data_IF_270496073712
#
_entry.id   IF_270496073712
#
_cell.length_a   1.000
_cell.length_b   1.000
_cell.length_c   1.000
_cell.angle_alpha   90.00
_cell.angle_beta   90.00
_cell.angle_gamma   90.00
#
_symmetry.space_group_name_H-M   'P 1'
#
loop_
_entity.id
_entity.type
_entity.pdbx_description
1 polymer ?
#
# COMPACT_ATOMS: atom_id res chain seq x y z
N UNK A 1 -7.75 24.06 4.42
CA UNK A 1 -9.47 24.60 3.76
C UNK A 1 -10.22 23.08 3.54
N UNK A 2 -11.07 23.20 3.36
CA UNK A 2 -11.85 22.07 3.21
C UNK A 2 -11.62 21.10 2.13
N UNK A 3 -11.62 20.42 1.45
CA UNK A 3 -11.46 19.58 0.06
C UNK A 3 -12.75 19.31 -0.38
N UNK A 4 -12.77 19.99 -2.12
CA UNK A 4 -13.93 19.69 -2.67
C UNK A 4 -13.50 18.17 -3.82
N UNK A 5 -14.48 17.74 -3.93
CA UNK A 5 -14.74 16.77 -4.55
C UNK A 5 -13.63 16.69 -5.84
N UNK A 6 -12.43 15.64 -6.02
CA UNK A 6 -11.60 15.65 -6.32
C UNK A 6 -10.12 15.90 -6.05
N UNK A 7 -10.46 16.91 -4.96
CA UNK A 7 -9.09 17.28 -4.82
C UNK A 7 -8.33 16.46 -3.79
N UNK A 8 -6.85 17.13 -3.99
CA UNK A 8 -5.86 16.18 -3.24
C UNK A 8 -5.00 18.00 -2.18
N UNK A 9 -4.65 17.68 -1.11
CA UNK A 9 -3.61 17.80 -0.51
C UNK A 9 -2.48 18.01 -1.04
N UNK A 10 -1.81 19.22 -1.39
CA UNK A 10 -0.36 19.19 -1.85
C UNK A 10 0.63 18.33 -0.64
N UNK A 11 1.07 17.19 -0.67
CA UNK A 11 2.28 16.78 -0.08
C UNK A 11 3.55 16.61 -0.71
N UNK A 12 3.47 17.00 -2.05
CA UNK A 12 4.89 16.84 -2.70
C UNK A 12 5.67 18.40 -2.05
N UNK A 13 4.83 18.96 -1.78
CA UNK A 13 5.77 20.25 -2.07
C UNK A 13 6.40 20.40 -0.48
N UNK A 14 5.87 19.83 0.18
CA UNK A 14 6.66 19.22 1.93
C UNK A 14 7.56 18.54 1.56
N UNK A 15 7.15 16.94 0.58
CA UNK A 15 8.43 16.44 0.80
C UNK A 15 9.77 16.61 0.58
N UNK A 16 9.61 17.69 -1.19
CA UNK A 16 10.57 18.15 -1.43
C UNK A 16 11.39 19.35 -1.09
N UNK A 17 10.59 20.02 -0.24
CA UNK A 17 11.47 20.79 0.63
C UNK A 17 12.09 20.50 1.61
N UNK A 18 11.72 19.61 2.24
CA UNK A 18 12.36 18.67 3.27
C UNK A 18 14.09 18.05 2.74
N UNK A 19 13.50 17.40 1.68
CA UNK A 19 14.47 16.48 0.54
C UNK A 19 15.82 17.95 0.38
N UNK A 20 15.43 18.71 -0.19
CA UNK A 20 16.25 20.36 -0.80
C UNK A 20 16.97 20.27 0.43
N UNK A 21 16.79 20.75 2.02
CA UNK A 21 17.39 20.95 3.06
C UNK A 21 18.09 19.87 3.47
N UNK A 22 17.56 18.44 3.27
CA UNK A 22 18.60 17.43 3.06
C UNK A 22 19.86 17.39 2.51
N UNK A 23 19.75 17.79 1.31
CA UNK A 23 20.49 18.35 0.12
C UNK A 23 21.75 19.24 0.63
N UNK A 24 21.39 19.85 1.56
CA UNK A 24 22.19 21.33 1.98
C UNK A 24 21.85 22.70 1.40
N UNK A 25 20.34 22.63 0.19
CA UNK A 25 19.62 23.65 -0.23
C UNK A 25 19.01 24.42 0.61
N UNK A 26 18.26 25.41 0.14
CA UNK A 26 17.35 26.30 0.87
C UNK A 26 16.16 26.27 0.01
N UNK A 27 15.05 25.54 0.29
CA UNK A 27 13.69 25.19 0.18
C UNK A 27 13.13 27.01 -0.33
N UNK A 28 12.87 27.09 -1.72
CA UNK A 28 12.27 28.63 -1.81
C UNK A 28 10.18 28.02 -2.02
N UNK A 29 9.25 27.83 -1.20
CA UNK A 29 8.09 27.69 -1.65
C UNK A 29 7.03 28.34 -2.77
N UNK A 30 7.24 28.12 -3.43
CA UNK A 30 6.44 29.12 -4.51
C UNK A 30 5.17 28.77 -4.77
N UNK A 31 4.23 27.82 -3.73
CA UNK A 31 2.54 27.51 -3.97
C UNK A 31 2.29 26.78 -5.00
N UNK A 32 1.17 26.74 -4.53
CA UNK A 32 0.39 25.85 -5.73
C UNK A 32 0.32 26.97 -7.23
N UNK A 33 0.52 26.09 -8.74
CA UNK A 33 0.06 27.02 -9.49
C UNK A 33 -0.85 26.10 -10.23
N UNK A 34 -1.78 27.20 -10.59
CA UNK A 34 -2.72 26.51 -11.96
C UNK A 34 -2.43 25.91 -12.94
N UNK A 35 -3.30 25.34 -13.61
CA UNK A 35 -2.72 24.82 -14.60
C UNK A 35 -3.22 25.34 -16.06
N UNK A 36 -2.85 25.89 -15.94
CA UNK A 36 -2.77 27.60 -16.97
C UNK A 36 -1.56 28.00 -17.07
N UNK A 37 -1.47 27.94 -18.99
CA UNK A 37 -0.31 28.21 -19.21
C UNK A 37 0.58 29.66 -19.41
N UNK A 38 0.02 30.46 -19.17
CA UNK A 38 0.23 31.93 -18.49
C UNK A 38 0.81 31.76 -17.21
N UNK A 39 -0.29 31.07 -16.32
CA UNK A 39 0.38 31.01 -14.53
C UNK A 39 1.65 30.27 -14.53
N UNK A 40 1.76 29.28 -15.35
CA UNK A 40 2.91 28.34 -14.96
C UNK A 40 3.72 28.98 -15.28
N UNK A 41 4.27 29.83 -16.81
CA UNK A 41 4.99 30.47 -17.52
C UNK A 41 5.48 31.74 -16.23
N UNK A 42 4.67 32.42 -15.95
CA UNK A 42 4.61 33.59 -15.11
C UNK A 42 5.47 33.18 -13.71
N UNK A 43 4.68 31.55 -12.91
CA UNK A 43 5.91 30.94 -12.00
C UNK A 43 6.93 30.96 -12.36
N UNK A 44 7.30 30.16 -13.25
CA UNK A 44 8.63 29.80 -13.47
C UNK A 44 9.87 30.57 -13.94
N UNK A 45 9.35 31.78 -14.71
CA UNK A 45 10.47 32.71 -14.45
C UNK A 45 10.56 33.76 -13.29
N UNK A 46 9.52 33.54 -12.43
CA UNK A 46 9.77 34.20 -10.76
C UNK A 46 10.93 33.64 -10.30
N UNK A 47 10.27 32.15 -10.23
CA UNK A 47 11.22 30.89 -9.86
C UNK A 47 12.91 30.93 -10.02
N UNK A 48 13.21 31.17 -11.60
CA UNK A 48 14.30 31.16 -12.42
C UNK A 48 15.13 32.36 -11.91
N UNK A 49 14.50 33.39 -11.84
CA UNK A 49 14.79 34.98 -11.18
C UNK A 49 15.22 34.26 -9.60
N UNK A 50 14.71 34.21 -8.62
CA UNK A 50 14.78 34.07 -7.26
C UNK A 50 15.23 32.89 -6.81
N UNK A 51 15.88 31.50 -7.40
CA UNK A 51 16.23 30.41 -7.29
C UNK A 51 17.57 29.78 -8.27
N UNK A 52 18.65 28.71 -7.98
CA UNK A 52 19.44 28.59 -8.69
C UNK A 52 18.78 27.07 -9.11
N UNK A 53 18.04 26.56 -8.73
CA UNK A 53 17.33 25.00 -8.96
C UNK A 53 15.67 25.08 -9.05
N UNK A 54 15.10 25.27 -10.10
CA UNK A 54 13.56 25.24 -10.02
C UNK A 54 12.66 23.95 -10.09
N UNK A 55 12.25 23.30 -9.10
CA UNK A 55 11.23 22.35 -8.94
C UNK A 55 9.63 22.53 -8.99
N UNK A 56 9.18 21.32 -10.30
CA UNK A 56 7.61 21.69 -10.29
C UNK A 56 7.92 20.15 -9.81
N UNK A 57 5.91 19.76 -8.83
CA UNK A 57 5.63 18.54 -8.71
C UNK A 57 4.43 18.42 -9.40
N UNK A 58 3.98 17.27 -10.12
CA UNK A 58 2.75 17.20 -10.96
C UNK A 58 2.77 17.97 -12.28
N UNK A 59 1.56 17.92 -12.44
CA UNK A 59 1.10 18.54 -14.04
C UNK A 59 1.83 17.32 -15.16
N UNK A 60 2.87 16.37 -14.56
CA UNK A 60 3.48 15.39 -15.63
C UNK A 60 2.64 13.85 -15.79
N UNK A 61 1.89 13.38 -16.88
CA UNK A 61 1.61 12.57 -17.61
C UNK A 61 -0.04 12.50 -17.63
N UNK A 62 -0.78 11.96 -18.68
CA UNK A 62 -1.97 11.68 -19.09
C UNK A 62 -2.93 12.85 -19.40
N UNK A 63 -2.45 13.55 -20.37
CA UNK A 63 -3.85 14.26 -21.01
C UNK A 63 -2.89 14.87 -22.27
N UNK A 64 -3.82 15.80 -23.10
CA UNK A 64 -3.19 16.28 -24.30
C UNK A 64 -2.30 17.50 -24.65
N UNK A 65 -1.44 17.57 -24.23
CA UNK A 65 0.13 17.93 -23.84
C UNK A 65 0.66 17.85 -22.49
N UNK A 66 1.53 17.77 -22.01
CA UNK A 66 2.54 17.55 -20.36
C UNK A 66 2.77 19.62 -20.73
N UNK A 67 1.85 20.21 -19.78
CA UNK A 67 1.52 21.41 -19.92
C UNK A 67 2.86 22.18 -19.59
N UNK A 68 3.49 21.60 -18.17
CA UNK A 68 4.59 22.22 -17.80
C UNK A 68 5.98 21.62 -18.78
N UNK A 69 5.99 20.78 -19.28
CA UNK A 69 6.99 20.65 -20.32
C UNK A 69 6.95 21.52 -21.24
N UNK A 70 5.62 21.35 -21.86
CA UNK A 70 5.23 22.53 -23.25
C UNK A 70 5.36 23.99 -23.00
N UNK A 71 5.29 24.40 -21.60
CA UNK A 71 5.14 25.68 -21.15
C UNK A 71 7.50 25.94 -20.94
N UNK A 72 7.94 24.76 -20.90
CA UNK A 72 9.54 24.79 -20.38
C UNK A 72 9.74 24.58 -22.36
N UNK A 73 9.70 24.25 -22.72
CA UNK A 73 9.94 24.44 -24.17
C UNK A 73 9.98 25.60 -25.26
N UNK A 74 8.74 26.43 -24.48
CA UNK A 74 8.42 27.51 -24.96
C UNK A 74 9.12 28.74 -24.18
N UNK A 75 9.78 28.44 -23.40
CA UNK A 75 10.23 29.65 -22.26
C UNK A 75 11.82 29.74 -22.06
N UNK A 76 11.92 28.44 -21.64
CA UNK A 76 13.69 28.01 -21.21
C UNK A 76 14.40 28.33 -22.19
N UNK A 77 15.70 29.39 -21.74
CA UNK A 77 16.74 29.45 -22.39
C UNK A 77 17.55 28.37 -23.27
N UNK A 78 18.29 28.51 -23.89
CA UNK A 78 19.09 27.56 -24.46
C UNK A 78 20.30 26.66 -23.01
N UNK A 79 19.78 25.36 -22.50
CA UNK A 79 19.43 24.37 -24.01
C UNK A 79 18.15 23.70 -23.88
N UNK A 80 17.87 24.33 -22.54
CA UNK A 80 16.46 24.26 -22.82
C UNK A 80 16.00 22.33 -22.10
N UNK A 81 15.09 22.28 -22.67
CA UNK A 81 14.22 20.48 -22.08
C UNK A 81 15.54 19.18 -22.82
N UNK A 82 16.38 18.35 -21.57
CA UNK A 82 17.45 17.59 -21.59
C UNK A 82 17.10 16.32 -22.44
N UNK A 83 16.07 16.12 -21.29
CA UNK A 83 14.90 14.44 -21.02
C UNK A 83 13.16 14.49 -20.60
N UNK A 84 13.22 14.10 -21.35
CA UNK A 84 11.57 13.83 -21.40
C UNK A 84 11.04 12.44 -21.25
N UNK A 85 9.98 12.01 -19.75
CA UNK A 85 10.45 10.19 -19.42
C UNK A 85 12.13 9.59 -19.27
N UNK A 86 11.61 8.87 -18.15
CA UNK A 86 12.73 7.80 -17.90
C UNK A 86 12.51 6.66 -17.76
N UNK A 87 12.98 5.33 -17.96
CA UNK A 87 12.58 4.63 -18.02
C UNK A 87 12.87 3.60 -16.43
N UNK A 88 12.00 4.03 -15.37
CA UNK A 88 12.21 4.36 -14.11
C UNK A 88 10.40 3.72 -13.60
N UNK A 89 10.81 2.75 -12.41
CA UNK A 89 9.61 2.44 -11.88
C UNK A 89 9.99 2.67 -10.40
N UNK A 90 9.07 3.40 -9.68
CA UNK A 90 8.16 4.64 -10.04
C UNK A 90 9.07 5.64 -10.72
N UNK A 91 8.21 6.61 -11.54
CA UNK A 91 9.23 7.86 -11.77
C UNK A 91 8.89 8.24 -13.30
N UNK A 92 8.14 7.33 -14.18
CA UNK A 92 8.42 7.54 -15.31
C UNK A 92 8.01 8.90 -16.07
N UNK A 93 7.25 9.80 -15.69
CA UNK A 93 6.76 11.14 -16.31
C UNK A 93 8.44 12.12 -15.66
N UNK A 94 8.93 11.76 -15.94
CA UNK A 94 9.71 12.90 -15.24
C UNK A 94 10.60 13.94 -16.61
N UNK A 95 10.79 15.00 -15.96
CA UNK A 95 11.24 16.49 -17.11
C UNK A 95 12.22 17.39 -16.70
N UNK A 96 13.45 16.85 -16.84
CA UNK A 96 14.54 17.66 -16.69
C UNK A 96 15.10 18.30 -18.11
N UNK A 97 15.37 20.19 -18.28
CA UNK A 97 15.67 20.79 -18.32
C UNK A 97 16.89 21.69 -18.29
N UNK A 98 17.00 22.65 -18.68
CA UNK A 98 18.29 23.99 -18.04
C UNK A 98 17.97 25.19 -18.58
N UNK A 99 17.67 26.01 -17.67
CA UNK A 99 17.83 27.54 -18.58
C UNK A 99 19.26 28.45 -18.24
N UNK A 100 19.92 28.35 -19.33
CA UNK A 100 21.23 28.93 -19.24
C UNK A 100 21.99 27.97 -18.35
N UNK A 101 21.81 28.49 -17.58
CA UNK A 101 22.81 27.54 -16.16
C UNK A 101 21.89 26.87 -14.71
N UNK A 102 21.02 27.33 -15.17
CA UNK A 102 19.68 27.05 -14.07
C UNK A 102 19.32 25.75 -14.20
N UNK A 103 19.04 24.47 -13.49
CA UNK A 103 18.72 23.47 -13.15
C UNK A 103 17.13 23.57 -13.59
N UNK A 104 16.18 22.90 -14.00
CA UNK A 104 14.87 23.16 -13.91
C UNK A 104 14.37 21.66 -13.96
N UNK A 105 13.60 21.16 -13.23
CA UNK A 105 13.14 19.77 -12.92
C UNK A 105 11.79 19.77 -12.73
N UNK A 106 10.52 18.71 -13.77
CA UNK A 106 9.12 18.35 -13.69
C UNK A 106 9.27 17.12 -12.77
N UNK A 107 8.95 16.72 -11.62
CA UNK A 107 8.95 15.41 -10.99
C UNK A 107 7.27 15.11 -11.46
N UNK A 108 6.81 13.46 -11.23
CA UNK A 108 5.97 13.11 -11.28
C UNK A 108 5.09 14.09 -10.05
N UNK A 109 3.74 13.63 -10.76
CA UNK A 109 2.88 13.88 -9.09
C UNK A 109 2.32 12.87 -8.13
N UNK A 110 2.69 11.80 -8.31
CA UNK A 110 2.50 10.85 -7.74
C UNK A 110 3.90 10.39 -6.37
N UNK A 111 3.75 10.79 -4.97
CA UNK A 111 4.44 11.05 -4.19
C UNK A 111 5.96 10.33 -4.41
N UNK A 112 5.78 8.85 -3.97
CA UNK A 112 6.51 8.10 -4.15
C UNK A 112 7.43 8.59 -5.65
N UNK A 113 6.88 8.63 -6.58
CA UNK A 113 7.60 8.75 -7.96
C UNK A 113 8.16 10.12 -7.94
N UNK A 114 7.68 11.38 -7.10
CA UNK A 114 8.26 12.47 -6.76
C UNK A 114 9.96 12.19 -6.47
N UNK A 115 9.73 11.51 -4.99
CA UNK A 115 11.02 11.73 -4.10
C UNK A 115 11.73 10.62 -4.63
N UNK A 116 11.83 9.56 -5.30
CA UNK A 116 12.73 8.58 -5.66
C UNK A 116 13.00 9.59 -7.22
N UNK A 117 12.29 10.04 -8.05
CA UNK A 117 13.57 10.57 -8.82
C UNK A 117 13.92 12.33 -8.70
N UNK A 118 13.41 12.74 -7.68
CA UNK A 118 14.35 13.72 -7.21
C UNK A 118 15.81 13.47 -6.47
N UNK A 119 15.72 12.00 -5.94
CA UNK A 119 16.98 11.62 -5.23
C UNK A 119 17.89 10.89 -6.50
N UNK A 120 17.40 10.40 -7.02
CA UNK A 120 18.24 9.41 -8.34
C UNK A 120 18.98 10.98 -9.52
N UNK A 121 17.77 12.48 -9.62
CA UNK A 121 18.28 12.91 -10.42
C UNK A 121 18.30 14.32 -10.25
N UNK A 122 18.07 14.70 -8.93
CA UNK A 122 18.13 16.60 -8.49
C UNK A 122 18.94 16.61 -7.66
N UNK A 123 18.91 15.59 -6.54
CA UNK A 123 19.15 15.72 -5.01
C UNK A 123 21.38 15.57 -5.59
N UNK A 124 22.02 15.11 -6.66
CA UNK A 124 23.02 14.67 -6.79
C UNK A 124 23.65 16.24 -7.42
N UNK A 125 22.91 17.10 -8.09
CA UNK A 125 22.86 18.23 -8.47
C UNK A 125 22.84 19.19 -7.19
N UNK A 126 21.96 19.43 -7.18
CA UNK A 126 21.86 20.36 -5.28
C UNK A 126 23.00 19.81 -4.78
N UNK A 127 23.72 18.71 -4.31
CA UNK A 127 24.57 18.30 -3.64
C UNK A 127 25.81 19.20 -3.95
N UNK A 128 26.01 18.92 -5.37
CA UNK A 128 26.88 19.06 -6.33
C UNK A 128 27.25 21.25 -5.76
N UNK A 129 26.20 21.69 -5.96
CA UNK A 129 25.80 23.15 -6.00
C UNK A 129 26.23 23.96 -4.85
N UNK A 130 25.97 22.63 -3.35
CA UNK A 130 26.33 22.93 -2.14
C UNK A 130 27.71 22.51 -1.91
N UNK A 131 28.51 22.16 -2.42
CA UNK A 131 29.49 21.70 -2.31
C UNK A 131 29.95 20.58 -1.43
N UNK A 132 28.89 19.84 -1.35
CA UNK A 132 29.02 17.84 -0.95
C UNK A 132 29.07 17.68 -1.96
N UNK A 133 30.13 16.53 -1.37
CA UNK A 133 29.95 14.92 -1.75
C UNK A 133 29.21 14.01 -2.33
N UNK A 134 29.13 13.53 -3.25
CA UNK A 134 27.78 12.23 -3.12
C UNK A 134 27.39 11.83 -2.07
N UNK A 135 26.41 11.50 -1.81
CA UNK A 135 25.70 10.91 -0.33
C UNK A 135 26.54 9.84 -0.22
N UNK A 136 26.95 9.69 1.04
CA UNK A 136 26.96 7.68 1.06
C UNK A 136 25.92 6.75 1.15
N UNK A 137 25.75 6.10 0.84
CA UNK A 137 24.45 4.77 0.67
C UNK A 137 24.92 3.77 1.22
N UNK A 138 24.05 3.95 2.91
CA UNK A 138 24.26 3.16 3.53
C UNK A 138 23.20 1.74 2.70
N UNK A 139 24.06 1.13 2.28
CA UNK A 139 23.39 -0.86 1.56
C UNK A 139 23.65 -1.55 2.86
N UNK A 140 22.69 -2.70 2.94
CA UNK A 140 22.29 -3.41 3.74
C UNK A 140 21.36 -4.77 3.06
N UNK A 141 22.50 -5.68 3.16
CA UNK A 141 22.03 -7.26 2.65
C UNK A 141 20.96 -7.69 3.27
N UNK A 142 20.27 -7.97 2.57
CA UNK A 142 18.94 -8.90 3.33
C UNK A 142 18.30 -10.00 2.22
N UNK A 143 17.55 -10.99 2.59
CA UNK A 143 17.06 -12.01 2.05
C UNK A 143 15.70 -11.67 1.46
N UNK A 144 14.96 -11.82 0.56
CA UNK A 144 13.59 -11.79 0.15
C UNK A 144 12.82 -13.21 0.95
N UNK A 145 12.09 -12.98 1.37
CA UNK A 145 10.84 -13.81 1.86
C UNK A 145 9.67 -14.09 0.71
N UNK A 146 9.60 -13.60 -0.42
CA UNK A 146 8.69 -14.17 -1.82
C UNK A 146 9.59 -13.83 -2.84
N UNK A 147 9.06 -14.37 -4.50
CA UNK A 147 9.50 -13.65 -5.40
C UNK A 147 8.71 -12.74 -5.72
N UNK A 148 9.73 -11.67 -6.48
CA UNK A 148 9.81 -10.19 -6.93
C UNK A 148 9.56 -10.50 -8.12
N UNK A 149 8.54 -10.29 -8.72
CA UNK A 149 8.16 -9.86 -10.14
C UNK A 149 8.40 -8.68 -10.59
N UNK A 150 9.20 -7.94 -12.08
CA UNK A 150 9.13 -7.08 -12.21
C UNK A 150 8.83 -6.81 -13.91
N UNK A 151 8.41 -5.57 -14.07
CA UNK A 151 8.14 -5.71 -15.88
C UNK A 151 9.39 -5.34 -16.85
N UNK A 152 9.62 -6.01 -17.78
CA UNK A 152 10.58 -6.17 -18.36
C UNK A 152 10.68 -4.44 -19.14
N UNK A 153 12.15 -3.91 -19.47
CA UNK A 153 12.21 -2.19 -20.31
C UNK A 153 12.71 -1.19 -19.18
N UNK A 154 12.08 -1.77 -17.70
CA UNK A 154 12.13 -0.61 -16.67
C UNK A 154 13.30 -0.85 -15.37
N UNK A 155 13.97 -0.24 -15.35
CA UNK A 155 14.26 0.16 -13.55
C UNK A 155 13.04 -0.28 -12.70
N UNK A 156 13.11 -1.06 -11.49
CA UNK A 156 11.93 -1.14 -10.79
C UNK A 156 12.77 -1.32 -9.35
N UNK A 157 12.37 0.52 -8.41
CA UNK A 157 12.89 0.30 -7.21
C UNK A 157 11.90 -0.45 -6.24
N UNK A 158 11.98 -1.59 -5.61
CA UNK A 158 11.13 -2.05 -4.99
C UNK A 158 11.67 -1.52 -3.42
N UNK A 159 10.43 -0.88 -2.57
CA UNK A 159 10.14 -0.41 -1.40
C UNK A 159 10.19 -1.70 -0.96
N UNK A 160 11.09 -1.50 0.54
CA UNK A 160 11.08 -2.89 1.03
C UNK A 160 10.92 -2.52 2.91
N UNK A 161 10.14 -3.23 3.99
CA UNK A 161 10.41 -3.22 5.24
C UNK A 161 11.65 -4.53 5.60
N UNK A 162 12.16 -3.77 6.15
CA UNK A 162 12.97 -5.12 7.10
C UNK A 162 12.72 -5.37 8.46
N UNK A 163 13.10 -6.65 8.53
CA UNK A 163 12.66 -7.40 9.38
C UNK A 163 13.91 -8.58 9.95
N UNK A 164 14.27 -8.88 11.07
CA UNK A 164 15.25 -9.68 11.49
C UNK A 164 14.47 -10.77 12.13
N UNK A 165 15.37 -11.97 11.99
CA UNK A 165 15.16 -12.95 12.40
C UNK A 165 15.48 -13.53 13.90
N UNK A 166 14.96 -14.58 14.09
CA UNK A 166 15.59 -15.01 15.68
C UNK A 166 17.05 -15.58 15.10
N UNK A 167 17.64 -15.42 14.48
CA UNK A 167 18.98 -15.80 13.82
C UNK A 167 20.16 -14.52 14.01
N UNK A 168 19.30 -13.29 13.87
CA UNK A 168 19.30 -11.94 13.15
C UNK A 168 19.89 -11.85 11.84
N UNK A 169 19.44 -12.59 11.04
CA UNK A 169 19.54 -12.63 9.54
C UNK A 169 18.36 -11.02 9.13
N UNK A 170 18.98 -10.64 8.54
CA UNK A 170 18.02 -9.48 7.75
C UNK A 170 17.00 -9.94 6.66
N UNK A 171 15.77 -10.01 6.46
CA UNK A 171 14.62 -9.84 5.88
C UNK A 171 13.64 -8.60 5.15
N UNK A 172 13.99 -8.81 4.00
CA UNK A 172 13.40 -7.69 2.98
C UNK A 172 12.03 -7.91 2.74
N UNK A 173 10.86 -7.59 3.27
CA UNK A 173 9.05 -8.11 2.78
C UNK A 173 9.43 -6.37 1.74
N UNK A 174 8.87 -7.14 0.38
CA UNK A 174 8.34 -5.85 -0.41
C UNK A 174 6.85 -5.39 0.20
N UNK A 175 6.97 -4.02 0.00
CA UNK A 175 5.92 -3.04 -0.06
C UNK A 175 5.32 -2.03 -0.61
N UNK A 176 3.74 -2.23 -1.13
CA UNK A 176 3.73 -1.71 -1.99
C UNK A 176 3.32 -2.18 -3.71
N UNK A 177 2.86 -1.90 -4.22
CA UNK A 177 2.50 -1.92 -5.98
C UNK A 177 1.85 -0.94 -6.12
N UNK A 178 2.58 0.44 -6.25
CA UNK A 178 1.75 1.83 -6.63
C UNK A 178 1.84 2.74 -6.28
N UNK A 179 2.63 3.57 -7.30
CA UNK A 179 3.23 5.01 -7.12
C UNK A 179 2.72 6.06 -6.09
N UNK A 180 1.35 6.20 -6.04
CA UNK A 180 0.67 7.00 -5.43
C UNK A 180 0.32 6.84 -3.77
N UNK A 181 1.21 5.99 -2.85
CA UNK A 181 1.05 5.92 -1.89
C UNK A 181 2.37 6.69 -0.60
N UNK A 182 1.97 7.88 -0.22
CA UNK A 182 2.79 8.79 0.58
C UNK A 182 2.95 7.67 1.50
N UNK A 183 1.92 6.81 2.51
CA UNK A 183 2.49 5.97 3.18
C UNK A 183 3.33 4.86 3.01
N UNK A 184 3.25 4.35 2.06
CA UNK A 184 4.15 3.06 1.58
C UNK A 184 5.65 3.88 1.67
N UNK A 185 5.81 4.95 1.11
CA UNK A 185 7.38 5.16 1.34
C UNK A 185 7.49 5.98 3.20
N UNK A 186 6.43 6.57 3.52
CA UNK A 186 7.02 6.82 5.33
C UNK A 186 7.08 5.36 5.99
N UNK A 187 6.75 4.00 5.38
CA UNK A 187 7.03 2.78 6.38
C UNK A 187 7.75 2.75 5.63
N UNK A 188 8.81 2.36 4.69
CA UNK A 188 9.73 1.59 3.97
C UNK A 188 10.87 1.87 4.95
N UNK A 189 11.50 0.76 5.09
CA UNK A 189 13.29 0.60 5.69
C UNK A 189 14.12 1.07 4.44
N UNK A 190 13.47 0.57 3.46
CA UNK A 190 14.75 1.59 1.94
C UNK A 190 13.90 0.64 0.88
N UNK A 191 15.07 0.46 -0.50
CA UNK A 191 14.37 -0.30 -1.18
C UNK A 191 15.69 -0.69 -2.07
N UNK A 192 15.46 -1.69 -2.88
CA UNK A 192 16.29 -2.42 -3.89
C UNK A 192 16.04 -1.85 -5.29
N UNK A 193 16.91 -1.85 -6.16
CA UNK A 193 16.99 -2.00 -7.76
C UNK A 193 16.80 -3.31 -7.93
N UNK A 194 15.44 -3.15 -9.11
CA UNK A 194 15.57 -4.66 -10.16
C UNK A 194 15.64 -3.61 -11.39
N UNK A 195 16.79 -4.59 -12.41
CA UNK A 195 17.54 -4.07 -12.93
C UNK A 195 16.51 -4.21 -14.18
N UNK A 196 16.17 -3.43 -15.64
CA UNK A 196 15.43 -3.66 -16.26
C UNK A 196 15.52 -5.26 -17.37
N UNK A 197 16.61 -5.82 -17.05
CA UNK A 197 16.74 -7.03 -17.84
C UNK A 197 16.55 -7.86 -16.85
N UNK A 198 16.03 -7.82 -15.63
CA UNK A 198 15.52 -8.65 -14.57
C UNK A 198 13.64 -8.55 -14.30
N UNK A 199 13.25 -10.03 -15.08
CA UNK A 199 11.19 -10.11 -14.52
C UNK A 199 11.37 -10.70 -13.29
N UNK A 200 12.11 -11.61 -12.92
CA UNK A 200 12.28 -11.93 -11.66
C UNK A 200 13.02 -12.23 -10.74
N UNK A 201 13.45 -12.19 -9.35
CA UNK A 201 14.18 -12.29 -8.12
C UNK A 201 13.50 -13.61 -7.48
N UNK A 202 14.05 -14.47 -7.33
CA UNK A 202 13.51 -15.72 -6.76
C UNK A 202 13.30 -15.15 -4.86
N UNK A 203 12.82 -16.40 -4.62
CA UNK A 203 12.43 -16.38 -3.02
C UNK A 203 13.67 -17.10 -2.45
N UNK A 204 13.86 -16.71 -1.21
CA UNK A 204 15.67 -16.83 -0.79
C UNK A 204 16.53 -15.90 -1.08
N UNK A 205 16.51 -14.87 -2.40
CA UNK A 205 17.87 -14.41 -3.06
C UNK A 205 18.05 -13.48 -2.01
N UNK A 206 19.56 -13.14 -1.55
CA UNK A 206 19.89 -11.72 -1.21
C UNK A 206 19.71 -10.59 -1.63
N UNK A 207 19.65 -9.44 -1.49
CA UNK A 207 19.41 -7.94 -1.55
C UNK A 207 20.16 -7.15 -1.48
N UNK A 208 20.58 -6.41 -2.22
CA UNK A 208 21.38 -5.00 -1.68
C UNK A 208 20.35 -4.33 -1.32
N UNK A 209 20.40 -3.33 -0.40
CA UNK A 209 18.92 -2.25 0.31
C UNK A 209 19.31 -0.97 0.54
N UNK A 210 19.12 -0.06 -0.39
CA UNK A 210 19.51 1.20 -0.21
C UNK A 210 18.72 1.96 1.15
N UNK A 211 18.73 2.09 2.23
CA UNK A 211 18.29 2.95 2.86
C UNK A 211 17.48 3.96 3.17
N UNK A 212 16.50 4.03 3.24
CA UNK A 212 15.43 5.47 3.41
C UNK A 212 16.00 6.59 4.75
N UNK A 213 16.65 7.28 4.89
CA UNK A 213 17.11 7.92 6.17
C UNK A 213 17.18 7.14 7.46
N UNK A 214 18.00 6.73 8.21
CA UNK A 214 18.20 6.31 9.70
C UNK A 214 18.67 4.72 9.33
N UNK A 215 18.80 4.19 8.16
CA UNK A 215 20.12 3.36 8.10
C UNK A 215 20.03 1.78 8.59
N UNK A 216 19.48 1.76 9.61
CA UNK A 216 19.40 0.40 10.42
C UNK A 216 17.71 0.24 9.99
N UNK A 217 16.93 -0.87 10.20
CA UNK A 217 15.75 -1.50 10.44
C UNK A 217 15.50 -1.18 11.67
N UNK A 218 14.42 0.05 11.67
CA UNK A 218 14.02 1.02 13.15
C UNK A 218 13.38 -0.54 13.77
N UNK A 219 14.23 -0.48 15.03
CA UNK A 219 14.20 -1.40 16.33
C UNK A 219 12.37 -0.85 16.46
N UNK A 220 11.70 -1.74 16.78
CA UNK A 220 10.38 -1.47 16.76
C UNK A 220 10.64 -2.98 17.97
N UNK A 221 9.60 -2.55 18.81
CA UNK A 221 8.92 -3.41 19.63
C UNK A 221 8.53 -4.82 19.73
N UNK A 222 7.62 -4.28 18.51
CA UNK A 222 6.47 -5.91 17.87
C UNK A 222 6.69 -6.08 16.37
N UNK A 223 7.36 -7.02 16.14
CA UNK A 223 6.82 -6.66 14.26
C UNK A 223 5.45 -7.75 14.22
N UNK A 224 4.34 -7.62 13.34
CA UNK A 224 3.21 -8.01 13.19
C UNK A 224 3.28 -8.68 11.28
N UNK A 225 3.27 -9.60 11.04
CA UNK A 225 3.04 -10.51 9.86
C UNK A 225 2.14 -11.15 9.12
N UNK A 226 0.97 -10.51 8.30
CA UNK A 226 0.03 -11.38 7.98
C UNK A 226 -0.89 -10.43 7.25
N UNK A 227 -2.06 -11.32 7.05
CA UNK A 227 -2.85 -10.54 6.70
C UNK A 227 -3.66 -9.15 6.99
N UNK A 228 -3.99 -7.97 6.32
CA UNK A 228 -3.93 -6.45 6.63
C UNK A 228 -5.94 -7.03 7.54
N UNK A 229 -5.97 -6.47 8.73
CA UNK A 229 -7.81 -6.42 9.07
C UNK A 229 -7.38 -4.53 9.88
N UNK A 230 -8.57 -4.23 9.89
CA UNK A 230 -8.78 -3.23 10.71
C UNK A 230 -9.34 -3.23 11.86
N UNK A 231 -9.69 -4.72 12.42
CA UNK A 231 -9.15 -4.85 14.28
C UNK A 231 -7.61 -4.13 14.57
N UNK A 232 -6.95 -5.35 13.41
CA UNK A 232 -5.46 -5.01 14.06
C UNK A 232 -5.17 -3.72 13.76
N UNK A 233 -5.74 -2.58 13.48
CA UNK A 233 -5.32 -1.14 13.54
C UNK A 233 -5.95 -0.98 14.58
N UNK A 234 -6.55 -0.66 15.61
CA UNK A 234 -7.26 -0.84 16.80
C UNK A 234 -6.21 -1.15 17.49
N UNK A 235 -5.87 -2.19 17.89
CA UNK A 235 -4.56 -3.21 18.51
C UNK A 235 -3.63 -2.40 18.42
N UNK A 236 -3.11 -2.01 17.00
CA UNK A 236 -2.03 -1.30 17.35
C UNK A 236 -2.27 -0.18 17.50
N UNK A 237 -2.96 0.84 17.43
CA UNK A 237 -3.51 2.26 17.64
C UNK A 237 -2.76 2.03 19.29
N UNK A 238 -3.69 1.00 20.18
CA UNK A 238 -3.73 1.52 21.18
C UNK A 238 -2.22 0.81 22.56
N UNK A 239 -1.71 -0.51 21.72
CA UNK A 239 -0.06 -0.24 21.75
C UNK A 239 0.63 0.80 21.25
N UNK A 240 0.46 1.49 20.50
CA UNK A 240 1.34 2.87 20.34
C UNK A 240 1.18 3.88 21.30
N UNK A 241 -0.40 4.28 21.87
CA UNK A 241 -0.54 4.42 23.37
C UNK A 241 0.00 4.22 24.59
N UNK A 242 0.57 3.17 24.60
CA UNK A 242 1.44 2.38 25.51
C UNK A 242 3.12 2.58 25.25
N UNK A 243 2.86 3.29 24.14
CA UNK A 243 4.64 3.57 23.88
C UNK A 243 4.94 2.38 23.13
N UNK A 244 4.34 1.50 22.72
CA UNK A 244 4.73 0.30 21.92
C UNK A 244 5.15 0.80 20.60
N UNK A 245 5.85 0.62 20.50
CA UNK A 245 6.46 0.75 18.59
C UNK A 245 6.35 -0.45 17.64
N UNK A 246 5.27 -1.01 16.85
CA UNK A 246 4.69 -1.61 15.85
C UNK A 246 5.14 -1.74 14.65
N UNK A 247 5.88 -2.50 14.06
CA UNK A 247 5.85 -2.95 12.65
C UNK A 247 4.60 -4.30 11.72
N UNK A 248 3.87 -3.11 11.09
CA UNK A 248 3.22 -4.29 10.26
C UNK A 248 3.00 -4.51 9.02
N UNK A 249 3.06 -5.68 8.54
CA UNK A 249 3.58 -6.16 7.40
C UNK A 249 2.55 -6.91 6.95
N UNK A 250 1.40 -6.37 5.67
CA UNK A 250 0.51 -7.16 4.91
C UNK A 250 0.88 -7.97 4.58
N UNK A 251 1.38 -8.55 4.52
CA UNK A 251 1.76 -10.08 3.83
C UNK A 251 0.60 -10.95 2.97
N UNK A 252 -0.23 -11.33 3.71
CA UNK A 252 -1.13 -12.32 3.42
C UNK A 252 -1.50 -13.72 4.91
N UNK A 253 -2.30 -14.13 5.10
CA UNK A 253 -2.41 -15.20 5.96
C UNK A 253 -1.41 -16.28 6.05
N UNK A 254 -1.13 -16.40 4.59
CA UNK A 254 -0.49 -17.85 4.70
C UNK A 254 1.53 -17.10 4.82
N UNK A 255 1.83 -16.16 4.11
CA UNK A 255 2.96 -15.98 3.88
C UNK A 255 2.91 -15.19 5.29
N UNK A 256 1.99 -14.84 6.24
CA UNK A 256 2.33 -14.43 7.85
C UNK A 256 2.45 -15.30 8.43
N UNK A 257 1.61 -17.21 8.25
CA UNK A 257 2.11 -18.25 9.07
C UNK A 257 3.04 -18.82 8.94
N UNK A 258 3.89 -18.30 7.51
CA UNK A 258 5.25 -18.70 7.23
C UNK A 258 6.38 -17.85 7.56
N UNK A 259 6.01 -16.68 7.76
CA UNK A 259 6.72 -15.75 8.42
C UNK A 259 7.12 -16.01 9.94
N UNK A 260 5.90 -16.27 10.65
CA UNK A 260 6.10 -16.78 12.48
C UNK A 260 6.70 -18.18 12.28
N UNK A 261 6.41 -18.95 11.45
CA UNK A 261 7.66 -20.20 11.65
C UNK A 261 8.88 -20.26 11.09
N UNK A 262 9.19 -19.15 9.91
CA UNK A 262 10.75 -18.90 10.13
C UNK A 262 11.41 -17.70 11.09
N UNK A 263 10.68 -17.19 11.89
CA UNK A 263 10.87 -16.38 13.12
C UNK A 263 11.53 -15.18 12.59
N UNK A 264 9.84 -14.50 11.65
CA UNK A 264 10.82 -13.44 10.95
C UNK A 264 9.91 -12.56 11.95
N UNK A 265 9.09 -12.64 12.46
CA UNK A 265 7.78 -11.71 13.08
C UNK A 265 7.34 -12.80 14.42
N UNK A 266 6.67 -11.36 15.31
CA UNK A 266 6.49 -11.41 16.86
C UNK A 266 4.93 -12.52 17.03
N UNK A 267 4.33 -11.86 16.07
CA UNK A 267 3.23 -12.01 15.90
C UNK A 267 2.46 -12.07 14.43
N UNK A 268 1.81 -13.29 13.94
CA UNK A 268 1.19 -13.63 12.72
C UNK A 268 -0.28 -13.20 12.75
N UNK A 269 -1.03 -12.31 12.33
CA UNK A 269 -2.17 -12.33 11.82
C UNK A 269 -3.21 -12.83 10.61
N UNK A 270 -3.99 -14.19 11.25
CA UNK A 270 -4.44 -14.69 9.72
C UNK A 270 -5.96 -14.90 10.08
N UNK A 271 -6.54 -15.28 8.68
CA UNK A 271 -7.66 -16.17 8.49
C UNK A 271 -7.85 -17.22 7.55
N UNK A 272 -6.95 -18.31 7.64
CA UNK A 272 -6.85 -19.16 6.64
C UNK A 272 -8.09 -20.38 7.55
N UNK A 273 -8.57 -20.47 5.97
CA UNK A 273 -9.88 -21.41 5.73
C UNK A 273 -9.44 -22.64 5.18
N UNK A 274 -9.92 -23.80 6.47
CA UNK A 274 -9.63 -25.04 5.63
C UNK A 274 -10.93 -25.80 5.51
N UNK A 275 -11.14 -25.88 3.86
CA UNK A 275 -12.09 -26.56 3.31
C UNK A 275 -12.73 -27.99 3.83
N UNK A 276 -11.76 -28.81 4.19
CA UNK A 276 -11.88 -29.63 4.44
C UNK A 276 -12.35 -29.90 5.92
N UNK A 277 -11.84 -29.32 6.99
CA UNK A 277 -12.83 -29.59 8.48
C UNK A 277 -13.97 -27.89 8.44
N UNK A 278 -13.94 -27.08 7.52
CA UNK A 278 -14.30 -25.94 7.56
C UNK A 278 -14.17 -25.15 8.50
N UNK A 279 -13.00 -25.14 9.55
CA UNK A 279 -12.48 -24.54 10.28
C UNK A 279 -11.67 -23.56 10.05
N UNK A 280 -10.88 -22.34 10.98
CA UNK A 280 -10.02 -20.58 10.73
C UNK A 280 -9.00 -21.18 11.46
N UNK A 281 -8.07 -21.50 11.21
CA UNK A 281 -6.68 -21.36 11.56
C UNK A 281 -6.17 -22.37 12.26
N UNK A 282 -6.75 -22.90 13.10
CA UNK A 282 -6.79 -23.93 14.08
C UNK A 282 -6.09 -25.43 13.25
N UNK A 283 -6.36 -25.48 11.71
CA UNK A 283 -5.94 -26.90 11.20
C UNK A 283 -4.74 -26.60 10.75
N UNK A 284 -3.83 -25.16 11.10
CA UNK A 284 -2.46 -24.80 10.01
C UNK A 284 -1.61 -24.82 11.77
N UNK A 285 -2.27 -25.02 12.90
CA UNK A 285 -1.39 -24.71 14.12
C UNK A 285 -0.17 -25.67 13.81
N UNK A 286 0.99 -25.43 14.62
CA UNK A 286 1.96 -26.27 14.69
C UNK A 286 2.58 -26.46 16.04
N UNK A 287 3.03 -27.52 16.49
CA UNK A 287 3.30 -27.25 18.38
C UNK A 287 4.07 -26.38 18.41
N UNK A 288 4.82 -25.81 17.89
CA UNK A 288 5.79 -24.43 18.61
C UNK A 288 5.11 -22.90 18.18
N UNK A 289 3.80 -23.21 17.52
CA UNK A 289 3.05 -22.17 17.82
C UNK A 289 2.01 -21.94 19.08
N UNK A 290 1.03 -21.03 19.32
CA UNK A 290 0.58 -20.80 19.64
C UNK A 290 -0.84 -19.66 19.59
N UNK A 291 -2.36 -20.53 18.44
CA UNK A 291 -3.29 -19.42 18.40
C UNK A 291 -4.03 -18.61 19.21
N UNK A 292 -3.92 -17.35 19.33
CA UNK A 292 -4.64 -16.79 20.12
C UNK A 292 -5.73 -15.84 19.42
N UNK A 293 -7.09 -16.23 19.98
CA UNK A 293 -8.33 -15.67 19.08
C UNK A 293 -8.28 -14.46 19.21
N UNK A 294 -8.96 -14.08 18.27
CA UNK A 294 -8.71 -12.63 17.71
C UNK A 294 -10.52 -12.06 17.51
N UNK A 295 -11.00 -11.73 16.96
CA UNK A 295 -12.71 -11.46 16.64
C UNK A 295 -12.93 -11.85 15.21
N UNK A 296 -14.22 -12.11 14.98
CA UNK A 296 -14.84 -12.15 13.72
C UNK A 296 -15.47 -11.39 13.00
N UNK A 297 -15.39 -11.31 11.72
CA UNK A 297 -15.87 -10.59 10.81
C UNK A 297 -16.91 -11.53 10.20
N UNK A 298 -17.92 -10.72 10.23
CA UNK A 298 -19.21 -11.21 9.11
C UNK A 298 -19.07 -10.94 7.62
N UNK A 299 -19.28 -12.25 7.08
CA UNK A 299 -19.19 -12.38 5.56
C UNK A 299 -20.64 -12.19 5.06
N UNK A 300 -21.08 -11.89 4.16
CA UNK A 300 -22.32 -11.58 3.45
C UNK A 300 -22.45 -10.79 1.81
N UNK A 301 -23.22 -10.94 1.75
CA UNK A 301 -23.65 -10.93 -0.14
C UNK A 301 -23.67 -9.33 0.15
N UNK A 302 -23.16 -8.55 -0.67
CA UNK A 302 -23.55 -7.04 -0.01
C UNK A 302 -24.20 -6.59 -1.82
N UNK A 303 -24.97 -5.62 -1.74
CA UNK A 303 -25.74 -5.56 -3.09
C UNK A 303 -26.45 -3.68 -2.89
N UNK A 304 -27.08 -3.54 -3.62
CA UNK A 304 -27.42 -1.98 -3.66
C UNK A 304 -28.59 -2.00 -2.64
N UNK A 305 -28.74 -0.91 -1.78
CA UNK A 305 -29.96 -1.02 -0.69
C UNK A 305 -31.41 -0.43 -1.74
N UNK A 306 -32.94 -1.15 -1.37
CA UNK A 306 -33.94 -0.93 -2.31
C UNK A 306 -33.81 -1.97 -3.39
N UNK A 307 -32.75 -2.84 -3.40
CA UNK A 307 -33.10 -3.65 -4.84
C UNK A 307 -33.82 -5.27 -4.21
N UNK A 308 -35.35 -5.45 -5.02
CA UNK A 308 -36.03 -6.06 -4.40
C UNK A 308 -35.14 -7.55 -5.02
N UNK A 309 -34.25 -8.09 -5.55
CA UNK A 309 -33.71 -9.23 -6.32
C UNK A 309 -32.84 -9.43 -4.69
N UNK A 310 -32.99 -8.93 -4.13
CA UNK A 310 -31.92 -9.12 -2.78
C UNK A 310 -32.97 -8.74 -1.47
N UNK A 311 -33.55 -7.72 -1.04
CA UNK A 311 -34.11 -7.35 0.03
C UNK A 311 -35.05 -8.56 0.29
N UNK A 312 -35.20 -8.69 1.53
CA UNK A 312 -35.50 -9.51 2.21
C UNK A 312 -35.34 -10.79 2.06
N UNK A 313 -34.78 -11.60 1.41
CA UNK A 313 -34.08 -12.82 1.25
C UNK A 313 -33.26 -13.57 2.01
N UNK A 314 -32.96 -14.71 2.08
CA UNK A 314 -31.34 -15.19 2.56
C UNK A 314 -30.50 -14.66 1.33
N UNK A 315 -29.13 -14.47 2.28
CA UNK A 315 -27.85 -14.41 0.99
C UNK A 315 -27.70 -16.04 -0.39
N UNK A 316 -28.44 -16.98 0.51
CA UNK A 316 -28.49 -18.49 -0.62
C UNK A 316 -29.28 -18.25 -1.62
N UNK A 317 -30.68 -17.71 -0.98
CA UNK A 317 -31.82 -17.72 -2.26
C UNK A 317 -31.45 -16.73 -3.21
N UNK A 318 -31.02 -15.33 -2.32
CA UNK A 318 -30.41 -14.20 -3.24
C UNK A 318 -29.69 -14.58 -4.22
N UNK A 319 -28.30 -15.31 -3.97
CA UNK A 319 -27.52 -15.65 -4.74
C UNK A 319 -28.02 -16.35 -5.59
N UNK A 320 -28.64 -17.48 -5.37
CA UNK A 320 -29.32 -18.75 -6.34
C UNK A 320 -29.99 -18.24 -7.71
N UNK A 321 -31.23 -17.17 -6.83
CA UNK A 321 -31.87 -16.44 -7.94
C UNK A 321 -31.00 -14.97 -9.04
N UNK A 322 -30.23 -14.35 -8.43
CA UNK A 322 -29.70 -13.76 -8.98
C UNK A 322 -29.06 -14.21 -10.13
N UNK A 323 -27.93 -15.64 -9.88
CA UNK A 323 -27.34 -16.54 -10.58
C UNK A 323 -27.98 -16.91 -11.78
N UNK A 324 -29.27 -16.85 -11.73
CA UNK A 324 -30.16 -17.37 -13.03
C UNK A 324 -30.95 -16.32 -13.73
N UNK A 325 -30.83 -15.15 -12.87
CA UNK A 325 -31.66 -13.73 -13.89
C UNK A 325 -30.99 -12.85 -14.70
N UNK A 326 -30.85 -12.91 -16.03
CA UNK A 326 -30.23 -12.08 -16.93
C UNK A 326 -30.44 -11.08 -16.73
N UNK A 327 -28.94 -10.43 -16.92
CA UNK A 327 -28.69 -9.18 -17.11
C UNK A 327 -28.36 -8.76 -15.41
N UNK A 328 -27.74 -9.71 -14.51
CA UNK A 328 -27.50 -8.99 -13.08
C UNK A 328 -26.06 -9.97 -13.24
N UNK A 329 -25.06 -8.82 -12.90
CA UNK A 329 -23.96 -9.06 -13.19
C UNK A 329 -22.98 -8.88 -12.03
N UNK A 330 -22.08 -10.12 -11.26
CA UNK A 330 -21.63 -10.15 -10.42
C UNK A 330 -20.04 -9.90 -10.25
N UNK A 331 -19.52 -9.34 -8.98
CA UNK A 331 -18.09 -8.96 -8.92
C UNK A 331 -17.57 -10.41 -7.59
N UNK A 332 -16.42 -10.54 -8.49
CA UNK A 332 -15.69 -12.08 -7.38
C UNK A 332 -14.63 -11.85 -6.56
N UNK A 333 -14.24 -12.19 -5.58
CA UNK A 333 -12.96 -12.21 -5.14
C UNK A 333 -11.64 -13.25 -5.32
N UNK A 334 -10.89 -12.73 -5.36
CA UNK A 334 -9.43 -13.50 -5.89
C UNK A 334 -9.45 -14.86 -5.85
N UNK A 335 -8.86 -15.67 -6.67
CA UNK A 335 -9.29 -17.24 -6.12
C UNK A 335 -8.35 -17.20 -5.29
N UNK A 336 -8.24 -18.84 -4.52
CA UNK A 336 -7.70 -18.98 -3.31
C UNK A 336 -8.04 -18.25 -1.72
N UNK A 337 -8.98 -17.33 -1.82
CA UNK A 337 -9.25 -16.91 -0.94
C UNK A 337 -10.35 -17.70 -0.23
N UNK A 338 -11.10 -17.30 1.28
CA UNK A 338 -11.78 -18.16 2.11
C UNK A 338 -13.32 -17.94 1.50
N UNK A 339 -13.03 -15.95 1.41
CA UNK A 339 -14.33 -16.13 0.95
C UNK A 339 -14.62 -16.22 -0.44
N UNK A 340 -13.69 -16.75 -1.33
CA UNK A 340 -14.25 -17.23 -2.92
C UNK A 340 -14.41 -18.41 -2.45
N UNK A 341 -14.07 -19.40 -1.73
CA UNK A 341 -14.60 -20.36 -1.12
C UNK A 341 -16.18 -20.97 -0.72
N UNK A 342 -16.42 -19.64 -0.03
CA UNK A 342 -17.58 -19.25 0.00
C UNK A 342 -18.33 -19.27 -0.54
N UNK A 343 -17.96 -18.02 -1.52
CA UNK A 343 -19.20 -17.87 -3.21
C UNK A 343 -19.67 -18.76 -3.65
N UNK A 344 -18.34 -19.63 -4.31
CA UNK A 344 -18.45 -20.75 -4.97
C UNK A 344 -19.51 -21.55 -4.36
N UNK A 345 -19.54 -22.22 -3.41
CA UNK A 345 -20.34 -23.03 -2.57
C UNK A 345 -21.66 -22.40 -2.45
N UNK A 346 -21.96 -21.13 -2.77
CA UNK A 346 -23.14 -20.26 -2.94
C UNK A 346 -24.11 -20.84 -3.99
N UNK A 347 -22.43 -20.16 -5.22
CA UNK A 347 -22.91 -20.60 -6.53
C UNK A 347 -22.88 -22.27 -6.95
N UNK A 348 -22.23 -22.90 -6.30
CA UNK A 348 -22.70 -24.23 -6.87
C UNK A 348 -22.25 -24.45 -8.35
N UNK A 349 -22.80 -25.03 -9.08
CA UNK A 349 -22.30 -24.43 -10.82
C UNK A 349 -22.76 -23.81 -11.93
N UNK A 350 -23.41 -23.14 -11.20
CA UNK A 350 -23.58 -21.14 -11.77
C UNK A 350 -22.66 -20.38 -12.11
N UNK A 351 -22.42 -20.28 -13.27
CA UNK A 351 -21.60 -18.78 -13.46
C UNK A 351 -22.37 -17.80 -14.21
N UNK A 352 -22.80 -16.85 -13.40
CA UNK A 352 -23.28 -15.67 -13.99
C UNK A 352 -22.47 -14.65 -14.41
N UNK A 353 -22.99 -13.78 -15.01
CA UNK A 353 -22.27 -12.66 -15.70
C UNK A 353 -21.00 -11.30 -14.67
N UNK A 354 -20.05 -11.75 -14.97
CA UNK A 354 -18.58 -11.39 -14.23
C UNK A 354 -18.38 -12.41 -13.27
N UNK A 355 -18.50 -13.24 -12.77
CA UNK A 355 -17.65 -14.51 -12.14
C UNK A 355 -16.53 -14.78 -12.37
N UNK A 356 -15.85 -14.58 -13.34
CA UNK A 356 -14.62 -14.27 -13.53
C UNK A 356 -13.93 -13.05 -13.47
N UNK A 357 -14.37 -11.56 -13.35
CA UNK A 357 -14.10 -10.14 -12.80
C UNK A 357 -13.65 -10.73 -11.21
N UNK A 358 -12.17 -10.56 -11.26
CA UNK A 358 -11.94 -10.88 -9.78
C UNK A 358 -11.33 -9.58 -9.07
N UNK A 359 -11.59 -9.03 -7.77
CA UNK A 359 -11.31 -7.89 -7.24
C UNK A 359 -10.44 -8.04 -5.98
N UNK A 360 -9.23 -7.72 -5.60
CA UNK A 360 -8.13 -8.01 -5.03
C UNK A 360 -8.50 -7.82 -3.45
N UNK A 361 -9.35 -6.63 -2.33
CA UNK A 361 -10.00 -6.52 -1.75
C UNK A 361 -11.47 -6.36 -1.51
N UNK A 362 -11.78 -6.09 -0.24
CA UNK A 362 -13.35 -6.44 0.06
C UNK A 362 -13.83 -5.17 0.17
N UNK A 363 -13.09 -4.08 0.36
CA UNK A 363 -13.36 -2.52 -0.34
C UNK A 363 -13.67 -2.34 -2.30
N UNK A 364 -12.73 -3.05 -2.61
CA UNK A 364 -13.26 -2.98 -4.20
C UNK A 364 -14.37 -4.04 -4.68
N UNK A 365 -14.71 -4.57 -3.84
CA UNK A 365 -16.46 -5.36 -4.29
C UNK A 365 -17.38 -4.46 -3.93
N UNK A 366 -17.57 -3.77 -2.07
CA UNK A 366 -18.00 -2.71 -2.18
C UNK A 366 -18.22 -1.41 -2.76
N UNK A 367 -16.59 -1.06 -3.51
CA UNK A 367 -17.30 0.17 -4.51
C UNK A 367 -17.19 -0.44 -5.74
N UNK A 368 -17.09 -1.51 -6.53
CA UNK A 368 -18.00 -1.92 -7.75
C UNK A 368 -19.64 -1.91 -7.67
N UNK A 369 -20.13 -2.56 -6.25
CA UNK A 369 -21.50 -2.10 -6.11
C UNK A 369 -22.43 -1.06 -6.19
N UNK A 370 -21.89 -0.51 -5.36
CA UNK A 370 -21.60 0.89 -4.98
C UNK A 370 -21.58 1.94 -6.11
N UNK A 371 -21.03 1.70 -7.15
CA UNK A 371 -20.59 2.50 -8.34
C UNK A 371 -22.05 1.61 -9.40
N UNK A 372 -22.40 0.57 -9.33
CA UNK A 372 -23.14 0.59 -10.29
C UNK A 372 -22.36 -1.07 -11.27
N UNK A 373 -21.12 -1.03 -10.80
CA UNK A 373 -19.95 -2.14 -12.32
C UNK A 373 -20.58 -3.56 -11.68
N UNK A 374 -21.00 -3.80 -10.12
CA UNK A 374 -21.63 -5.31 -10.24
C UNK A 374 -22.95 -5.09 -9.66
N UNK A 375 -24.03 -5.78 -9.75
CA UNK A 375 -25.43 -5.95 -8.57
C UNK A 375 -24.91 -6.58 -7.26
N UNK A 376 -24.09 -7.45 -7.29
CA UNK A 376 -23.57 -7.97 -5.63
C UNK A 376 -22.10 -8.46 -5.91
N UNK A 377 -21.73 -8.58 -4.55
CA UNK A 377 -20.60 -9.39 -4.74
C UNK A 377 -20.56 -10.38 -2.90
N UNK A 378 -19.44 -10.85 -2.39
CA UNK A 378 -19.16 -11.64 -1.15
C UNK A 378 -18.45 -10.36 -0.70
N UNK A 379 -18.55 -9.57 0.73
CA UNK A 379 -18.02 -8.76 0.91
C UNK A 379 -17.93 -8.82 2.67
N UNK A 380 -17.21 -8.09 3.45
CA UNK A 380 -17.52 -8.10 4.84
C UNK A 380 -18.46 -7.09 5.34
N UNK A 381 -19.30 -6.92 6.49
CA UNK A 381 -20.43 -6.13 6.79
C UNK A 381 -19.87 -4.81 6.94
N UNK A 382 -18.61 -4.51 7.57
CA UNK A 382 -18.02 -3.50 7.60
C UNK A 382 -18.11 -2.29 6.65
N UNK A 383 -17.38 -3.25 5.88
CA UNK A 383 -17.52 -2.79 4.20
C UNK A 383 -18.84 -2.20 3.71
N UNK A 384 -19.82 -3.04 3.71
CA UNK A 384 -21.61 -2.41 3.10
C UNK A 384 -21.74 -1.50 4.11
N UNK A 385 -21.51 -1.20 5.23
CA UNK A 385 -22.11 -0.25 5.76
C UNK A 385 -21.16 0.81 5.52
N UNK A 386 -20.00 1.48 5.59
CA UNK A 386 -19.12 2.44 5.07
C UNK A 386 -19.62 2.97 3.64
N UNK A 387 -20.24 2.09 2.81
CA UNK A 387 -21.04 2.36 1.88
C UNK A 387 -22.32 2.43 1.70
N UNK A 388 -22.87 2.62 2.46
CA UNK A 388 -24.77 2.40 2.33
C UNK A 388 -25.06 1.42 1.66
N UNK A 389 -24.60 -0.03 1.89
CA UNK A 389 -24.98 -0.64 1.17
C UNK A 389 -25.88 -1.73 1.95
N UNK A 390 -26.67 -2.58 1.15
CA UNK A 390 -27.29 -4.08 1.74
C UNK A 390 -26.03 -5.15 1.74
N UNK A 391 -26.91 -5.97 2.85
CA UNK A 391 -25.95 -6.94 3.24
C UNK A 391 -26.77 -8.11 3.91
N UNK A 392 -26.76 -9.34 3.28
CA UNK A 392 -27.09 -10.18 3.66
C UNK A 392 -26.32 -11.25 4.38
N UNK A 393 -26.16 -11.80 5.67
CA UNK A 393 -25.15 -12.37 6.29
C UNK A 393 -25.31 -13.88 5.83
N UNK A 394 -23.90 -14.69 5.67
CA UNK A 394 -23.55 -16.15 5.22
C UNK A 394 -22.97 -17.17 6.40
N UNK A 395 -21.87 -16.29 6.89
CA UNK A 395 -20.89 -16.64 7.59
C UNK A 395 -19.98 -15.78 8.33
N UNK A 396 -19.37 -16.29 9.57
CA UNK A 396 -18.43 -15.52 10.16
C UNK A 396 -17.06 -16.17 10.01
N UNK A 397 -16.07 -15.20 9.43
CA UNK A 397 -14.71 -15.50 9.37
C UNK A 397 -14.06 -14.76 10.80
N UNK A 398 -12.92 -15.68 11.11
CA UNK A 398 -12.32 -15.70 12.48
C UNK A 398 -10.81 -15.13 11.94
N UNK A 399 -10.86 -14.08 12.58
CA UNK A 399 -9.52 -13.45 12.27
C UNK A 399 -8.72 -13.52 13.76
N UNK A 400 -7.61 -14.72 13.26
CA UNK A 400 -6.68 -14.93 15.41
C UNK A 400 -5.20 -14.82 14.49
N UNK A 401 -4.85 -15.16 15.59
CA UNK A 401 -2.88 -14.65 15.78
C UNK A 401 -2.61 -15.77 15.88
N UNK A 402 -1.69 -16.21 15.42
CA UNK A 402 -0.82 -17.06 15.45
C UNK A 402 0.96 -16.75 16.30
N UNK A 403 1.37 -17.02 17.62
CA UNK A 403 2.35 -16.48 18.32
C UNK A 403 3.32 -17.62 18.75
N UNK A 404 5.03 -17.34 18.38
CA UNK A 404 5.62 -18.54 18.59
C UNK A 404 5.69 -18.95 20.30
N UNK A 405 5.68 -19.65 20.88
CA UNK A 405 6.13 -19.80 21.97
C UNK A 405 6.80 -19.76 22.92
N UNK A 406 8.21 -19.58 22.34
CA UNK A 406 9.70 -18.33 22.87
C UNK A 406 9.32 -17.72 22.50
N UNK A 407 8.30 -16.66 22.10
CA UNK A 407 8.54 -15.03 22.20
C UNK A 407 7.21 -14.76 23.46
N UNK A 408 6.10 -15.73 24.02
CA UNK A 408 5.31 -15.17 24.58
C UNK A 408 6.11 -14.37 25.84
N UNK A 409 7.48 -14.65 26.23
CA UNK A 409 7.74 -14.04 27.33
C UNK A 409 7.98 -12.35 26.87
N UNK A 410 8.24 -11.83 25.51
CA UNK A 410 9.04 -10.87 25.43
C UNK A 410 7.79 -9.62 25.63
N UNK A 411 8.18 -8.85 26.43
CA UNK A 411 7.26 -7.60 26.82
C UNK A 411 6.34 -6.74 25.84
N UNK A 412 6.74 -6.51 24.25
CA UNK A 412 5.72 -6.44 23.60
C UNK A 412 4.73 -7.39 23.13
N UNK A 413 4.67 -8.94 23.07
CA UNK A 413 4.27 -9.59 22.72
C UNK A 413 3.18 -9.93 23.85
N UNK A 414 3.68 -9.42 24.99
CA UNK A 414 2.69 -9.52 26.24
C UNK A 414 1.92 -8.26 26.19
N UNK A 415 2.33 -7.39 26.16
CA UNK A 415 1.51 -5.82 25.76
C UNK A 415 0.45 -6.30 24.63
N UNK A 416 0.69 -6.60 23.64
CA UNK A 416 -0.17 -7.22 22.31
C UNK A 416 -1.47 -8.02 22.99
N UNK A 417 -1.13 -9.25 23.66
CA UNK A 417 -1.97 -10.44 24.19
C UNK A 417 -2.97 -9.43 25.33
N UNK A 418 -2.32 -8.77 26.12
CA UNK A 418 -3.25 -8.03 27.17
C UNK A 418 -3.89 -6.99 26.14
N UNK A 419 -4.00 -6.17 25.19
CA UNK A 419 -4.41 -5.17 24.01
C UNK A 419 -5.68 -6.48 23.75
N UNK A 420 -4.97 -7.84 23.07
CA UNK A 420 -6.30 -8.67 22.66
C UNK A 420 -7.70 -8.75 23.74
N UNK A 421 -7.05 -9.32 24.78
CA UNK A 421 -8.22 -9.08 26.50
C UNK A 421 -8.68 -8.06 26.59
N UNK A 422 -8.48 -7.27 26.40
CA UNK A 422 -8.70 -6.04 27.32
C UNK A 422 -10.13 -5.21 26.54
N UNK A 423 -10.74 -5.25 27.27
CA UNK A 423 -12.46 -4.84 27.76
C UNK A 423 -12.44 -3.52 26.89
N UNK A 424 -11.53 -2.54 26.78
CA UNK A 424 -11.73 -1.69 26.24
C UNK A 424 -11.25 -1.99 24.54
N UNK A 425 -10.07 -2.83 24.48
CA UNK A 425 -10.38 -2.90 23.17
C UNK A 425 -11.14 -3.54 22.35
N UNK A 426 -11.93 -4.70 23.30
CA UNK A 426 -12.59 -5.46 22.91
C UNK A 426 -14.19 -4.68 22.60
N UNK A 427 -14.53 -3.43 23.01
CA UNK A 427 -15.50 -2.77 22.53
C UNK A 427 -15.07 -1.59 21.81
N UNK A 428 -14.10 -1.12 21.53
CA UNK A 428 -13.20 -0.15 19.91
C UNK A 428 -13.72 -1.21 18.99
N UNK A 429 -13.32 -2.56 18.91
CA UNK A 429 -13.66 -3.82 18.02
C UNK A 429 -15.34 -3.75 17.55
N UNK A 430 -16.03 -3.95 18.64
CA UNK A 430 -17.66 -4.50 18.35
C UNK A 430 -18.19 -2.69 18.11
N UNK A 431 -17.30 -1.61 17.89
CA UNK A 431 -17.98 -0.36 18.19
C UNK A 431 -17.80 -0.46 16.36
N UNK A 432 -16.44 -0.86 15.68
CA UNK A 432 -16.51 -1.20 14.61
C UNK A 432 -16.57 -2.11 13.57
N UNK A 433 -17.82 -3.13 14.86
CA UNK A 433 -18.72 -4.22 13.95
C UNK A 433 -18.11 -5.60 13.68
N UNK A 434 -17.16 -5.61 14.55
CA UNK A 434 -15.95 -6.57 14.65
C UNK A 434 -16.77 -7.29 16.19
N UNK A 435 -16.85 -9.25 15.83
CA UNK A 435 -17.41 -9.83 16.86
C UNK A 435 -15.93 -10.19 17.50
N UNK A 436 -16.01 -9.36 18.92
CA UNK A 436 -14.68 -9.29 19.42
C UNK A 436 -15.30 -9.12 20.91
#
# INVERSE_FOLDING_TARGET
EPLATGQVYDSNAIILADAVRECGGRPLPMGIVPDEPGAVRAAVARALAAADVVLLSGGTSKGPRDLNVRVLEETLDAPGVIAHGVALKPGKPLCLAVSGNKPVAVLPGFPTSAIFTFHEFVAPVIRALAGLGEPQEERIAARLPITVTSEPGRTECVLVRLTETDAGALVAYPIGKGSGSVTTWSQADGYFVVPKTVEMIDEGEEVSILAIAGGRARRVDLVIIGSHCVGLDVIVGRLRRRGVTCKVIAAGSQAGLDAIRRGECDVAGAHLYDPATGAYNEPFLSHELELRRGYGRLQGVVHRRGDPRFEGRSAEEAVRAAARTPGVVMINRNRGSGTRALYDRLLGDARPPGYGVEASSHHAIAAAVAQGRADFGVAIDIVARDRDLGFLPIAEERYDFFVRKTRLARPAVRAFLEELESAETRALLRARGLRA
#
